data_IF_428655746953
#
_entry.id   IF_428655746953
#
_cell.length_a   1.000
_cell.length_b   1.000
_cell.length_c   1.000
_cell.angle_alpha   90.00
_cell.angle_beta   90.00
_cell.angle_gamma   90.00
#
_symmetry.space_group_name_H-M   'P 1'
#
loop_
_entity.id
_entity.type
_entity.pdbx_description
1 polymer ?
#
# COMPACT_ATOMS: atom_id res chain seq x y z
N UNK A 1 14.42 -11.15 10.87
CA UNK A 1 12.55 -11.61 10.56
C UNK A 1 11.98 -11.86 9.58
N UNK A 2 11.61 -12.66 9.23
CA UNK A 2 10.70 -12.34 7.75
C UNK A 2 9.39 -11.59 8.13
N UNK A 3 9.76 -10.40 6.93
CA UNK A 3 8.87 -9.38 6.80
C UNK A 3 7.53 -9.63 5.85
N UNK A 4 6.02 -9.62 6.41
CA UNK A 4 5.05 -10.14 5.52
C UNK A 4 4.95 -8.64 4.21
N UNK A 5 4.58 -9.19 3.25
CA UNK A 5 4.40 -8.11 1.82
C UNK A 5 3.05 -8.23 1.43
N UNK A 6 2.06 -7.32 1.78
CA UNK A 6 0.83 -7.30 1.04
C UNK A 6 0.75 -6.29 -0.01
N UNK A 7 0.11 -6.09 -0.91
CA UNK A 7 -0.21 -5.98 -1.68
C UNK A 7 -1.95 -5.87 -2.48
N UNK A 8 -2.59 -4.28 -2.19
CA UNK A 8 -3.95 -4.57 -2.03
C UNK A 8 -4.21 -3.11 -3.39
N UNK A 9 -5.18 -3.90 -4.65
CA UNK A 9 -5.61 -3.04 -5.26
C UNK A 9 -6.92 -2.04 -4.73
N UNK A 10 -6.72 -0.67 -5.03
CA UNK A 10 -7.90 0.02 -4.90
C UNK A 10 -8.36 0.84 -5.87
N UNK A 11 -9.43 1.13 -5.61
CA UNK A 11 -10.40 1.82 -6.75
C UNK A 11 -9.78 3.54 -6.30
N UNK A 12 -9.78 4.36 -5.25
CA UNK A 12 -9.46 5.34 -5.01
C UNK A 12 -8.54 5.30 -4.12
N UNK A 13 -6.77 5.94 -4.55
CA UNK A 13 -5.93 6.06 -3.85
C UNK A 13 -5.97 6.97 -2.62
N UNK A 14 -6.11 8.19 -2.12
CA UNK A 14 -6.26 8.80 -1.67
C UNK A 14 -7.62 8.54 -0.37
N UNK A 15 -8.70 8.22 -0.95
CA UNK A 15 -9.39 7.83 0.53
C UNK A 15 -8.75 6.79 0.72
N UNK A 16 -7.85 5.48 0.16
CA UNK A 16 -7.51 4.45 0.55
C UNK A 16 -6.79 5.14 1.73
N UNK A 17 -5.66 6.01 0.96
CA UNK A 17 -4.53 6.27 1.98
C UNK A 17 -4.77 6.91 3.31
N UNK A 18 -5.93 7.84 3.56
CA UNK A 18 -6.47 8.07 4.61
C UNK A 18 -6.91 6.71 5.38
N UNK A 19 -8.08 6.25 5.18
CA UNK A 19 -8.64 4.85 6.06
C UNK A 19 -7.53 4.37 6.04
N UNK A 20 -6.48 3.61 5.77
CA UNK A 20 -4.95 2.34 6.26
C UNK A 20 -4.25 3.54 7.25
N UNK A 21 -4.04 4.58 6.65
CA UNK A 21 -3.38 5.36 8.03
C UNK A 21 -4.16 5.45 9.14
N UNK A 22 -5.12 5.93 9.37
CA UNK A 22 -5.86 5.97 10.49
C UNK A 22 -6.14 4.57 11.23
N UNK A 23 -6.66 3.56 10.23
CA UNK A 23 -6.34 1.98 10.87
C UNK A 23 -4.38 1.46 11.52
N UNK A 24 -3.83 2.58 10.80
CA UNK A 24 -2.52 1.81 11.16
C UNK A 24 -2.06 3.03 12.30
N UNK A 25 -2.98 3.50 12.98
CA UNK A 25 -2.64 4.30 14.27
C UNK A 25 -2.01 5.86 13.92
N UNK A 26 -2.43 6.44 12.55
CA UNK A 26 -2.23 7.62 12.03
C UNK A 26 -0.86 7.86 11.83
N UNK A 27 -0.85 6.52 11.25
CA UNK A 27 0.94 6.69 10.63
C UNK A 27 0.78 6.79 8.92
N UNK A 28 1.43 7.75 8.80
CA UNK A 28 2.12 8.30 7.40
C UNK A 28 2.87 7.15 6.57
N UNK A 29 2.33 7.15 4.98
CA UNK A 29 3.01 6.28 4.08
C UNK A 29 4.83 6.62 4.23
N UNK A 30 5.29 5.78 4.09
CA UNK A 30 6.94 6.06 3.85
C UNK A 30 7.26 5.71 2.48
N UNK A 31 6.19 5.49 1.01
CA UNK A 31 6.20 5.99 -0.36
C UNK A 31 5.02 6.49 -0.64
N UNK A 32 4.79 7.15 -1.19
CA UNK A 32 3.73 7.86 -2.00
C UNK A 32 4.25 8.29 -3.13
N UNK A 33 3.34 7.70 -4.04
CA UNK A 33 4.00 7.85 -6.09
C UNK A 33 2.15 8.14 -6.46
N UNK A 34 2.16 8.65 -7.48
CA UNK A 34 0.72 8.71 -8.04
C UNK A 34 -0.35 7.54 -8.05
N UNK A 35 0.26 6.38 -8.69
CA UNK A 35 -0.53 5.22 -8.21
C UNK A 35 -0.31 3.99 -7.45
N UNK A 36 0.63 4.70 -6.44
CA UNK A 36 1.02 3.33 -5.58
C UNK A 36 1.71 3.83 -4.19
N UNK A 37 1.24 3.70 -3.33
CA UNK A 37 1.10 3.84 -2.11
C UNK A 37 1.97 2.88 -1.02
N UNK A 38 2.98 3.19 0.18
CA UNK A 38 3.81 2.35 0.64
C UNK A 38 3.72 2.16 2.16
N UNK A 39 2.95 1.59 3.14
CA UNK A 39 3.81 1.32 4.27
C UNK A 39 4.53 0.31 5.10
N UNK A 40 5.35 0.81 5.71
CA UNK A 40 6.33 -0.04 6.68
C UNK A 40 6.02 -0.24 7.87
N UNK A 41 5.59 -0.67 8.39
CA UNK A 41 4.65 -1.48 9.64
C UNK A 41 5.92 -2.44 10.81
N UNK A 42 6.19 -1.52 11.90
CA UNK A 42 7.36 -2.37 12.24
C UNK A 42 6.67 -3.76 13.62
N UNK A 43 5.50 -3.20 13.95
CA UNK A 43 4.77 -4.32 14.88
C UNK A 43 2.94 -4.22 14.37
N UNK A 44 2.58 -4.87 13.57
CA UNK A 44 3.33 -6.39 13.02
C UNK A 44 4.23 -5.95 11.99
N UNK A 45 5.69 -6.94 11.69
CA UNK A 45 6.87 -6.43 10.54
C UNK A 45 6.08 -6.79 9.08
N UNK A 46 5.47 -5.79 8.46
CA UNK A 46 4.46 -5.57 7.34
C UNK A 46 5.07 -4.66 6.34
N UNK A 47 5.65 -4.86 5.68
CA UNK A 47 5.31 -3.88 3.72
C UNK A 47 3.91 -4.17 3.37
N UNK A 48 3.58 -2.78 3.54
CA UNK A 48 1.50 -2.86 3.28
C UNK A 48 1.63 -1.53 1.90
N UNK A 49 1.22 -2.23 0.96
CA UNK A 49 1.47 -1.13 -0.60
C UNK A 49 0.32 -1.47 -0.81
N UNK A 50 -0.37 -0.29 -1.57
CA UNK A 50 -1.98 -0.30 -2.48
C UNK A 50 -1.54 0.31 -3.34
N UNK A 51 -2.27 0.27 -4.40
CA UNK A 51 -2.29 0.98 -5.46
C UNK A 51 -3.38 0.42 -6.54
N UNK A 52 -3.81 1.64 -7.61
CA UNK A 52 -5.03 1.97 -8.54
C UNK A 52 -5.12 0.37 -9.31
N UNK A 53 -5.89 -0.32 -9.23
CA UNK A 53 -6.17 -1.38 -10.26
C UNK A 53 -5.31 -1.37 -11.73
N UNK A 54 -5.82 0.02 -12.11
CA UNK A 54 -5.05 0.07 -13.50
C UNK A 54 -3.50 -0.21 -13.65
N UNK A 55 -2.82 0.41 -12.63
CA UNK A 55 -1.57 0.13 -12.12
C UNK A 55 -1.46 -1.33 -11.53
N UNK A 56 -2.31 -1.99 -10.59
CA UNK A 56 -1.92 -3.08 -10.36
C UNK A 56 -1.73 -4.45 -11.58
N UNK A 57 -2.59 -4.51 -12.73
CA UNK A 57 -2.38 -5.05 -13.93
C UNK A 57 -1.10 -4.68 -14.52
N UNK A 58 -0.61 -3.97 -15.03
CA UNK A 58 0.51 -3.11 -15.33
C UNK A 58 1.41 -4.03 -14.99
N UNK A 59 1.84 -3.99 -13.30
CA UNK A 59 2.44 -4.66 -12.58
C UNK A 59 2.87 -6.08 -12.45
N UNK A 60 1.32 -6.73 -12.22
CA UNK A 60 0.92 -8.34 -12.20
C UNK A 60 1.00 -9.11 -13.55
N UNK A 61 0.96 -8.36 -14.41
CA UNK A 61 0.92 -8.80 -15.68
C UNK A 61 1.86 -8.38 -17.10
N UNK A 62 2.57 -7.98 -16.64
CA UNK A 62 3.63 -7.22 -17.62
C UNK A 62 4.54 -8.33 -17.97
N UNK A 63 5.06 -8.58 -18.87
CA UNK A 63 5.88 -10.05 -19.49
C UNK A 63 7.53 -9.49 -19.11
#
# INVERSE_FOLDING_TARGET
MKRMHIHVAVEDLNDSIRFYSAMFGNVEPTVLKGDYCKWELTDPAVNFAICHFSAYWRRAFSP
#
